data_IF_048130309017
#
_entry.id   IF_048130309017
#
_cell.length_a   1.000
_cell.length_b   1.000
_cell.length_c   1.000
_cell.angle_alpha   90.00
_cell.angle_beta   90.00
_cell.angle_gamma   90.00
#
_symmetry.space_group_name_H-M   'P 1'
#
loop_
_entity.id
_entity.type
_entity.pdbx_description
1 polymer ?
#
# COMPACT_ATOMS: atom_id res chain seq x y z
N UNK A 1 -13.46 -15.02 5.48
CA UNK A 1 -13.05 -17.66 5.93
C UNK A 1 -14.59 -17.54 6.30
N UNK A 2 -15.36 -17.10 6.98
CA UNK A 2 -16.90 -18.01 7.74
C UNK A 2 -17.36 -17.36 6.72
N UNK A 3 -17.48 -16.79 5.34
CA UNK A 3 -18.55 -16.40 4.55
C UNK A 3 -18.37 -17.26 3.60
N UNK A 4 -17.48 -18.20 3.30
CA UNK A 4 -17.14 -19.13 2.57
C UNK A 4 -15.93 -18.76 1.28
N UNK A 5 -15.33 -17.24 1.24
CA UNK A 5 -14.40 -16.93 0.72
C UNK A 5 -13.17 -17.79 0.56
N UNK A 6 -13.14 -17.83 -0.94
CA UNK A 6 -11.72 -18.82 -1.02
C UNK A 6 -10.50 -18.07 -1.65
N UNK A 7 -10.48 -16.78 -1.81
CA UNK A 7 -9.74 -15.92 -2.54
C UNK A 7 -9.52 -14.62 -1.08
N UNK A 8 -8.54 -14.91 0.06
CA UNK A 8 -8.51 -13.59 0.44
C UNK A 8 -6.71 -13.59 0.75
N UNK A 9 -6.13 -14.17 0.34
CA UNK A 9 -4.46 -14.29 0.60
C UNK A 9 -3.98 -12.75 1.03
N UNK A 10 -4.58 -11.55 0.17
CA UNK A 10 -3.54 -10.89 0.17
C UNK A 10 -3.83 -9.67 1.24
N UNK A 11 -5.65 -10.09 1.36
CA UNK A 11 -5.91 -9.01 2.65
C UNK A 11 -5.30 -9.43 3.70
N UNK A 12 -5.21 -11.33 3.88
CA UNK A 12 -4.68 -11.30 5.33
C UNK A 12 -3.44 -11.09 4.83
N UNK A 13 -2.68 -10.91 4.27
CA UNK A 13 -1.30 -10.77 4.40
C UNK A 13 -1.13 -9.01 4.73
N UNK A 14 -1.95 -8.07 3.99
CA UNK A 14 -1.79 -7.00 4.50
C UNK A 14 -2.46 -6.88 5.99
N UNK A 15 -3.54 -7.39 6.80
CA UNK A 15 -3.67 -7.63 7.75
C UNK A 15 -2.82 -7.22 8.41
N UNK A 16 -1.86 -8.55 8.16
CA UNK A 16 -0.83 -8.93 9.66
C UNK A 16 0.01 -7.98 8.79
N UNK A 17 1.01 -7.24 8.17
CA UNK A 17 1.96 -6.31 8.14
C UNK A 17 1.10 -4.83 8.88
N UNK A 18 0.10 -4.34 7.73
CA UNK A 18 -0.91 -3.47 9.12
C UNK A 18 -0.66 -3.61 10.56
N UNK A 19 -1.53 -4.79 11.10
CA UNK A 19 -1.55 -4.97 12.55
C UNK A 19 -0.51 -4.71 13.28
N UNK A 20 0.31 -5.58 12.43
CA UNK A 20 1.86 -5.78 13.18
C UNK A 20 2.65 -4.56 13.75
N UNK A 21 2.92 -3.29 12.43
CA UNK A 21 3.07 -2.14 12.49
C UNK A 21 1.99 -1.30 13.66
N UNK A 22 0.88 -1.00 13.44
CA UNK A 22 -0.13 -0.42 13.98
C UNK A 22 0.26 -0.61 15.05
N UNK A 23 0.49 -1.77 15.74
CA UNK A 23 0.49 -2.15 17.34
C UNK A 23 1.51 -1.18 17.81
N UNK A 24 2.91 -1.88 17.13
CA UNK A 24 3.80 -1.39 17.14
C UNK A 24 4.27 0.03 17.38
N UNK A 25 3.48 1.05 16.42
CA UNK A 25 3.56 2.40 16.79
C UNK A 25 2.60 2.89 18.20
N UNK A 26 1.75 2.40 18.27
CA UNK A 26 0.42 2.47 19.08
C UNK A 26 1.30 2.54 20.78
N UNK A 27 1.78 1.20 20.37
CA UNK A 27 2.88 0.83 21.85
C UNK A 27 3.84 2.23 21.95
N UNK A 28 4.41 2.28 21.47
CA UNK A 28 5.90 3.19 20.96
C UNK A 28 5.15 4.85 21.59
N UNK A 29 4.47 5.12 20.72
CA UNK A 29 3.51 6.47 21.21
C UNK A 29 3.18 6.67 22.78
N UNK A 30 2.46 5.41 23.14
CA UNK A 30 2.06 5.42 24.77
C UNK A 30 3.13 5.70 25.40
N UNK A 31 4.56 4.89 25.19
CA UNK A 31 5.48 5.30 26.24
C UNK A 31 5.94 6.76 25.94
N UNK A 32 6.20 7.25 24.53
CA UNK A 32 6.30 8.25 24.94
C UNK A 32 5.67 9.41 25.67
N UNK A 33 4.44 9.59 25.18
CA UNK A 33 3.37 10.23 26.19
C UNK A 33 3.28 10.09 27.73
N UNK A 34 4.07 8.89 28.20
CA UNK A 34 3.99 8.43 29.15
C UNK A 34 5.01 8.91 30.08
N UNK A 35 6.75 9.67 28.96
CA UNK A 35 7.68 10.04 29.21
C UNK A 35 8.54 8.75 29.68
N UNK A 36 9.20 9.36 30.97
CA UNK A 36 10.06 8.44 31.63
C UNK A 36 9.24 7.41 32.42
N UNK A 37 7.74 7.29 32.83
CA UNK A 37 7.29 6.25 33.47
C UNK A 37 6.63 5.50 32.58
N UNK A 38 6.54 5.65 31.39
CA UNK A 38 6.50 4.44 30.31
C UNK A 38 7.54 3.69 29.79
N UNK A 39 8.79 4.02 30.70
CA UNK A 39 9.72 2.92 30.65
C UNK A 39 10.14 2.42 31.80
N UNK A 40 9.37 3.16 32.92
CA UNK A 40 9.48 1.84 34.41
C UNK A 40 8.55 0.56 33.69
N UNK A 41 9.27 -0.41 34.61
CA UNK A 41 8.90 -2.10 34.80
C UNK A 41 7.14 -1.93 35.01
N UNK A 42 6.84 -1.02 36.12
CA UNK A 42 5.96 -1.04 36.59
C UNK A 42 4.77 -0.36 35.78
N UNK A 43 4.65 0.11 34.80
CA UNK A 43 3.75 0.48 33.59
C UNK A 43 3.50 -0.69 33.06
N UNK A 44 3.81 -1.38 32.82
CA UNK A 44 4.16 -2.68 31.87
C UNK A 44 3.67 -2.09 30.39
N UNK A 45 4.00 -1.14 29.81
CA UNK A 45 4.00 -0.62 28.70
C UNK A 45 5.37 -1.01 27.72
N UNK A 46 6.28 -0.74 28.71
CA UNK A 46 7.51 -1.69 27.84
C UNK A 46 7.56 -2.98 27.70
N UNK A 47 6.94 -4.23 28.27
CA UNK A 47 6.47 -5.45 28.07
C UNK A 47 5.76 -5.66 27.02
N UNK A 48 4.43 -4.82 26.98
CA UNK A 48 4.31 -5.06 25.68
C UNK A 48 4.96 -4.54 24.39
N UNK A 49 5.59 -3.71 24.73
CA UNK A 49 6.41 -2.75 23.33
C UNK A 49 7.81 -4.01 23.07
N UNK A 50 7.97 -4.98 23.65
CA UNK A 50 8.83 -5.95 23.53
C UNK A 50 8.29 -6.74 23.20
N UNK A 51 7.06 -7.82 23.50
CA UNK A 51 6.33 -8.53 23.42
C UNK A 51 5.89 -8.34 21.62
N UNK A 52 5.48 -7.08 21.59
CA UNK A 52 5.00 -6.78 19.86
C UNK A 52 6.27 -6.92 18.98
N UNK A 53 7.67 -6.85 19.35
CA UNK A 53 8.66 -6.75 18.20
C UNK A 53 8.58 -8.40 17.28
N UNK A 54 8.03 -8.85 17.76
CA UNK A 54 8.01 -10.73 17.18
C UNK A 54 7.18 -10.50 15.80
N UNK A 55 6.15 -10.02 16.30
CA UNK A 55 5.01 -9.70 15.60
C UNK A 55 5.46 -9.03 14.05
N UNK A 56 6.21 -8.73 13.51
CA UNK A 56 7.05 -7.92 12.71
C UNK A 56 7.72 -9.02 11.64
N UNK A 57 7.74 -10.03 12.38
CA UNK A 57 9.55 -10.93 12.08
C UNK A 57 8.51 -12.23 11.37
N UNK A 58 7.76 -13.03 12.72
CA UNK A 58 6.83 -14.46 12.50
C UNK A 58 5.76 -14.55 12.02
N UNK A 59 5.62 -15.40 11.34
CA UNK A 59 4.22 -15.60 10.36
C UNK A 59 4.31 -15.06 8.96
N UNK A 60 6.04 -15.04 8.58
CA UNK A 60 6.46 -14.44 7.35
C UNK A 60 6.88 -12.97 7.96
N UNK A 61 7.67 -12.12 7.66
CA UNK A 61 8.55 -11.45 7.91
C UNK A 61 7.84 -9.99 7.14
N UNK A 62 7.27 -8.87 7.32
CA UNK A 62 6.80 -8.16 7.07
C UNK A 62 7.31 -7.61 5.49
N UNK A 63 8.20 -7.90 5.78
CA UNK A 63 9.35 -7.36 4.15
C UNK A 63 8.72 -8.68 2.91
N UNK A 64 8.96 -9.35 3.70
CA UNK A 64 8.61 -10.76 2.62
C UNK A 64 6.76 -10.95 2.35
N UNK A 65 6.26 -10.40 3.18
CA UNK A 65 4.52 -9.89 3.18
C UNK A 65 4.09 -9.14 1.89
N UNK A 66 5.26 -7.44 2.26
CA UNK A 66 4.91 -6.54 1.53
C UNK A 66 5.33 -7.00 -0.71
N UNK A 67 7.05 -7.87 -0.56
CA UNK A 67 6.64 -8.61 -2.08
C UNK A 67 5.69 -9.05 -2.48
N UNK A 68 5.21 -10.32 -1.70
CA UNK A 68 3.67 -11.06 -1.96
C UNK A 68 2.64 -10.42 -2.47
N UNK A 69 2.58 -9.21 -1.23
CA UNK A 69 1.40 -8.44 -1.84
C UNK A 69 1.62 -7.72 -2.97
N UNK A 70 2.66 -6.88 -3.52
CA UNK A 70 2.55 -6.17 -4.65
C UNK A 70 2.64 -7.53 -6.04
N UNK A 71 3.49 -8.57 -5.57
CA UNK A 71 3.98 -9.68 -7.09
C UNK A 71 2.64 -10.46 -7.14
N UNK A 72 2.03 -10.80 -6.06
CA UNK A 72 0.71 -11.06 -6.39
C UNK A 72 -0.10 -10.05 -7.24
N UNK A 73 -0.45 -9.11 -6.76
CA UNK A 73 -1.27 -8.15 -7.45
C UNK A 73 -0.75 -7.81 -8.85
N UNK A 74 0.46 -7.59 -8.92
CA UNK A 74 1.38 -8.08 -10.61
C UNK A 74 0.95 -9.14 -11.41
N UNK A 75 1.16 -10.03 -10.84
CA UNK A 75 0.34 -11.20 -11.57
C UNK A 75 -0.46 -11.30 -12.24
N UNK A 76 -1.85 -10.88 -11.09
CA UNK A 76 -3.06 -10.61 -12.04
C UNK A 76 -3.46 -9.48 -12.83
N UNK A 77 -2.37 -8.74 -12.82
CA UNK A 77 -2.47 -7.59 -13.96
C UNK A 77 -1.45 -7.55 -14.93
N UNK A 78 -0.19 -8.95 -15.19
CA UNK A 78 0.40 -9.20 -15.95
C UNK A 78 -0.60 -10.08 -16.84
N UNK A 79 -1.64 -11.03 -16.47
CA UNK A 79 -2.57 -12.16 -16.98
C UNK A 79 -3.35 -11.52 -17.53
N UNK A 80 -4.24 -10.35 -17.25
CA UNK A 80 -5.02 -8.75 -17.99
C UNK A 80 -4.29 -8.46 -19.46
N UNK A 81 -2.76 -8.12 -19.11
CA UNK A 81 -1.72 -7.80 -20.22
C UNK A 81 -1.70 -8.65 -21.15
N UNK A 82 -1.54 -10.21 -20.53
CA UNK A 82 -1.37 -11.00 -22.21
C UNK A 82 -2.76 -11.10 -22.90
N UNK A 83 -3.92 -11.08 -22.54
CA UNK A 83 -5.26 -10.54 -23.12
C UNK A 83 -5.63 -9.62 -23.81
N UNK A 84 -4.52 -8.89 -23.29
CA UNK A 84 -4.74 -7.64 -24.09
C UNK A 84 -3.33 -7.48 -25.52
N UNK A 85 -2.48 -7.82 -25.22
CA UNK A 85 -1.41 -8.49 -26.31
C UNK A 85 -2.00 -9.65 -27.20
N UNK A 86 -2.85 -10.65 -26.51
CA UNK A 86 -3.36 -11.50 -27.73
C UNK A 86 -4.56 -10.55 -28.78
N UNK A 87 -5.41 -9.69 -27.80
CA UNK A 87 -6.12 -8.85 -28.81
C UNK A 87 -5.64 -8.56 -29.48
N UNK A 88 -4.16 -7.72 -29.40
CA UNK A 88 -3.85 -6.76 -30.20
C UNK A 88 -3.39 -7.50 -31.62
N UNK A 89 -2.65 -8.62 -31.37
CA UNK A 89 -2.29 -10.34 -32.72
C UNK A 89 -3.58 -10.33 -33.38
N UNK A 90 -4.86 -10.53 -32.76
CA UNK A 90 -5.93 -10.28 -33.29
C UNK A 90 -7.16 -9.22 -33.39
N UNK A 91 -6.95 -8.51 -33.70
CA UNK A 91 -7.64 -6.79 -33.66
C UNK A 91 -8.66 -6.70 -34.14
N UNK A 92 -9.59 -7.89 -35.32
CA UNK A 92 -10.80 -7.73 -35.59
C UNK A 92 -12.21 -8.68 -35.00
N UNK A 93 -11.21 -9.49 -34.10
CA UNK A 93 -11.92 -10.27 -33.09
C UNK A 93 -12.16 -9.43 -31.50
N UNK A 94 -11.33 -8.59 -31.42
CA UNK A 94 -11.41 -7.87 -29.77
C UNK A 94 -11.46 -6.67 -29.71
N UNK A 95 -11.61 -5.53 -31.09
CA UNK A 95 -12.24 -4.69 -31.09
C UNK A 95 -12.52 -3.64 -30.14
N UNK A 96 -13.76 -3.72 -29.15
CA UNK A 96 -14.40 -3.89 -28.03
C UNK A 96 -13.67 -3.58 -27.06
N UNK A 97 -12.90 -4.39 -26.57
CA UNK A 97 -11.58 -4.75 -25.63
C UNK A 97 -10.68 -3.71 -25.50
N UNK A 98 -10.14 -3.47 -26.85
CA UNK A 98 -9.04 -2.67 -27.48
C UNK A 98 -9.46 -1.30 -27.20
N UNK A 99 -10.66 -0.87 -27.56
CA UNK A 99 -11.34 0.53 -27.56
C UNK A 99 -11.39 0.76 -25.93
N UNK A 100 -12.15 0.02 -25.41
CA UNK A 100 -12.50 -0.15 -24.00
C UNK A 100 -11.00 0.57 -22.85
N UNK A 101 -9.91 -0.19 -23.37
CA UNK A 101 -8.36 -0.37 -21.96
C UNK A 101 -8.17 0.91 -22.83
N UNK A 102 -7.84 1.21 -24.03
CA UNK A 102 -7.60 2.32 -24.43
C UNK A 102 -7.92 3.56 -24.20
N UNK A 103 -9.73 3.52 -23.85
CA UNK A 103 -10.09 4.92 -23.51
C UNK A 103 -10.04 4.47 -21.78
N UNK A 104 -9.85 3.76 -21.24
CA UNK A 104 -9.33 3.79 -19.76
C UNK A 104 -8.15 4.27 -19.62
N UNK A 105 -7.33 3.76 -19.94
CA UNK A 105 -5.84 4.49 -20.23
C UNK A 105 -5.53 6.12 -20.71
N UNK A 106 -5.92 6.49 -21.51
CA UNK A 106 -6.26 7.97 -22.07
C UNK A 106 -7.48 8.73 -21.00
N UNK A 107 -8.32 8.18 -20.48
CA UNK A 107 -8.66 9.33 -19.01
C UNK A 107 -7.66 9.17 -18.05
N UNK A 108 -7.12 8.00 -17.65
CA UNK A 108 -6.18 8.12 -16.51
C UNK A 108 -4.87 9.12 -16.71
N UNK A 109 -4.25 8.85 -18.17
CA UNK A 109 -3.38 10.03 -18.38
C UNK A 109 -3.92 11.37 -18.57
N UNK A 110 -5.03 12.15 -18.51
CA UNK A 110 -5.73 13.10 -18.60
C UNK A 110 -6.19 13.38 -17.35
N UNK A 111 -5.60 12.69 -15.99
CA UNK A 111 -6.31 12.99 -14.73
C UNK A 111 -7.72 12.52 -14.32
N UNK A 112 -8.55 11.69 -15.69
CA UNK A 112 -9.89 11.76 -15.77
C UNK A 112 -10.22 10.40 -15.15
N UNK A 113 -11.13 9.93 -13.92
CA UNK A 113 -11.23 9.38 -13.45
C UNK A 113 -11.91 8.18 -14.35
N UNK A 114 -11.79 6.51 -14.26
CA UNK A 114 -12.06 5.49 -15.54
C UNK A 114 -13.38 5.16 -15.20
N UNK A 115 -14.22 5.78 -14.71
CA UNK A 115 -15.46 5.56 -14.57
C UNK A 115 -16.28 4.56 -13.26
N UNK A 116 -14.90 4.05 -12.58
CA UNK A 116 -15.12 3.57 -11.03
C UNK A 116 -15.81 4.58 -10.37
N UNK A 117 -16.65 4.03 -9.74
CA UNK A 117 -17.28 4.86 -8.56
C UNK A 117 -17.70 3.62 -7.37
N UNK A 118 -17.75 4.28 -6.48
CA UNK A 118 -17.95 3.91 -4.56
C UNK A 118 -19.89 4.50 -4.68
N UNK A 119 -20.29 5.24 -5.81
CA UNK A 119 -21.39 5.36 -5.45
C UNK A 119 -22.55 4.34 -5.30
N UNK A 120 -23.41 5.04 -4.04
CA UNK A 120 -24.68 3.47 -3.79
C UNK A 120 -24.04 2.35 -2.80
N UNK A 121 -22.76 2.32 -3.10
CA UNK A 121 -22.32 1.42 -1.58
C UNK A 121 -21.73 2.15 -0.69
N UNK A 122 -21.02 3.33 -0.67
CA UNK A 122 -20.58 4.23 0.25
C UNK A 122 -21.62 4.87 1.14
N UNK A 123 -21.91 5.30 1.96
CA UNK A 123 -22.99 6.53 2.36
C UNK A 123 -22.57 7.48 2.28
N UNK A 124 -23.53 8.03 1.70
CA UNK A 124 -23.16 9.54 0.85
C UNK A 124 -22.45 10.65 1.76
N UNK A 125 -22.52 10.56 3.48
CA UNK A 125 -22.02 11.94 4.31
C UNK A 125 -20.36 10.97 4.05
N UNK A 126 -20.23 10.14 3.65
CA UNK A 126 -18.48 9.83 3.06
C UNK A 126 -17.89 10.32 1.72
N UNK A 127 -18.60 10.55 0.99
CA UNK A 127 -18.49 10.76 -0.66
C UNK A 127 -17.10 11.79 -0.94
N UNK A 128 -17.15 12.70 -0.44
CA UNK A 128 -15.24 12.63 -0.49
C UNK A 128 -14.01 11.57 -0.49
N UNK A 129 -13.93 11.36 0.94
CA UNK A 129 -13.37 9.52 1.56
C UNK A 129 -13.65 8.95 0.26
N UNK A 130 -15.08 8.67 -0.76
CA UNK A 130 -14.71 7.59 -1.06
C UNK A 130 -14.23 7.96 -2.99
N UNK A 131 -14.30 9.58 -2.81
CA UNK A 131 -13.45 9.72 -4.84
C UNK A 131 -11.64 9.79 -4.13
N UNK A 132 -11.46 10.27 -2.98
CA UNK A 132 -10.29 9.70 -2.95
C UNK A 132 -9.72 8.10 -2.91
N UNK A 133 -10.73 7.35 -2.68
CA UNK A 133 -10.25 6.26 -2.40
C UNK A 133 -10.12 5.47 -4.05
N UNK A 134 -11.15 6.25 -4.62
CA UNK A 134 -11.34 6.19 -6.11
C UNK A 134 -9.82 6.46 -6.85
N UNK A 135 -9.90 7.85 -6.56
CA UNK A 135 -8.62 8.21 -7.49
C UNK A 135 -7.30 7.53 -7.18
N UNK A 136 -7.35 6.79 -5.41
CA UNK A 136 -6.19 6.37 -4.79
C UNK A 136 -6.14 5.13 -6.02
N UNK A 137 -7.06 4.30 -6.32
CA UNK A 137 -7.31 2.88 -7.22
C UNK A 137 -6.61 3.50 -8.25
N UNK A 138 -6.67 4.09 -9.17
CA UNK A 138 -6.79 4.76 -10.46
C UNK A 138 -5.23 5.23 -10.69
N UNK A 139 -4.80 5.55 -9.65
CA UNK A 139 -3.33 6.43 -9.73
C UNK A 139 -2.40 5.25 -9.68
N UNK A 140 -2.78 3.96 -8.44
CA UNK A 140 -2.04 2.77 -8.50
C UNK A 140 -2.69 1.54 -9.34
N UNK A 141 -3.34 1.82 -9.81
CA UNK A 141 -3.80 0.95 -11.31
C UNK A 141 -2.93 1.46 -12.43
N UNK A 142 -2.44 2.74 -12.87
CA UNK A 142 -1.95 3.08 -13.64
C UNK A 142 -0.72 2.96 -13.89
N UNK A 143 -0.32 2.80 -12.28
CA UNK A 143 1.44 2.91 -12.16
C UNK A 143 1.91 1.41 -12.12
N UNK A 144 1.02 0.42 -11.35
CA UNK A 144 1.42 -0.78 -11.47
C UNK A 144 1.13 -1.46 -13.20
N UNK A 145 0.62 -1.13 -14.09
CA UNK A 145 0.61 -1.64 -15.64
C UNK A 145 1.47 -0.82 -16.51
N UNK A 146 2.06 0.72 -16.13
CA UNK A 146 3.26 1.33 -16.08
C UNK A 146 4.38 0.28 -15.80
N UNK A 147 4.51 0.12 -14.87
CA UNK A 147 5.87 -1.29 -14.30
C UNK A 147 5.60 -2.03 -14.77
N UNK A 148 4.79 -2.92 -15.44
CA UNK A 148 4.86 -3.77 -15.94
C UNK A 148 5.12 -3.98 -17.29
N UNK A 149 5.01 -3.36 -18.26
CA UNK A 149 5.36 -2.26 -19.03
C UNK A 149 6.72 -2.06 -19.53
N UNK A 150 7.08 -1.43 -18.32
CA UNK A 150 8.69 -1.47 -18.48
C UNK A 150 9.56 -2.63 -18.32
N UNK A 151 9.37 -3.25 -16.85
CA UNK A 151 10.09 -3.92 -16.27
C UNK A 151 9.98 -5.36 -17.54
N UNK A 152 8.58 -5.75 -17.16
CA UNK A 152 7.77 -7.23 -17.68
C UNK A 152 8.06 -8.22 -16.50
N UNK A 153 8.84 -9.45 -17.08
CA UNK A 153 8.90 -10.52 -15.99
C UNK A 153 9.86 -10.08 -14.77
N UNK A 154 10.80 -8.95 -15.15
CA UNK A 154 12.45 -8.22 -14.23
C UNK A 154 11.61 -7.55 -13.27
N UNK A 155 10.23 -7.45 -13.17
CA UNK A 155 9.31 -6.42 -12.01
C UNK A 155 9.78 -7.16 -10.53
N UNK A 156 10.01 -8.61 -10.25
CA UNK A 156 10.40 -9.55 -9.06
C UNK A 156 11.63 -8.76 -9.15
N UNK A 157 12.65 -9.02 -9.42
CA UNK A 157 14.14 -7.97 -9.11
C UNK A 157 14.00 -6.50 -8.56
N UNK A 158 12.94 -5.65 -8.98
CA UNK A 158 13.11 -4.16 -8.50
C UNK A 158 12.14 -3.83 -7.26
N UNK A 159 12.80 -4.55 -6.35
CA UNK A 159 12.55 -4.48 -4.54
C UNK A 159 12.01 -3.79 -3.80
N UNK A 160 12.88 -2.11 -4.27
CA UNK A 160 12.43 -0.78 -3.60
C UNK A 160 11.08 -0.24 -4.28
N UNK A 161 10.82 -0.30 -5.46
CA UNK A 161 9.53 -0.41 -6.29
C UNK A 161 8.06 -0.83 -5.67
N UNK A 162 8.79 -1.96 -5.53
CA UNK A 162 7.89 -3.88 -4.94
C UNK A 162 7.19 -2.89 -3.38
N UNK A 163 8.36 -2.72 -2.52
CA UNK A 163 8.00 -2.00 -1.13
C UNK A 163 7.04 -1.29 -1.46
N UNK A 164 7.34 0.27 -2.07
CA UNK A 164 6.81 1.20 -2.14
C UNK A 164 5.19 1.21 -2.72
N UNK A 165 4.64 -0.16 -3.62
CA UNK A 165 3.46 -0.49 -4.10
C UNK A 165 2.88 -1.37 -2.86
N UNK A 166 3.31 -1.98 -2.36
CA UNK A 166 2.54 -2.93 -1.46
C UNK A 166 2.17 -1.80 -0.49
N UNK A 167 3.10 -0.99 0.15
CA UNK A 167 2.49 -0.26 1.26
C UNK A 167 1.38 1.19 0.91
N UNK A 168 1.43 1.21 -0.79
CA UNK A 168 0.31 1.64 -1.19
C UNK A 168 -1.15 0.98 -1.30
N UNK A 169 -0.94 -0.34 -1.42
CA UNK A 169 -2.03 -1.38 -1.56
C UNK A 169 -2.28 -1.67 -0.38
N UNK A 170 -1.54 -1.17 1.00
CA UNK A 170 -1.92 -1.56 2.33
C UNK A 170 -2.61 -0.27 2.59
N UNK A 171 -2.57 0.86 2.31
CA UNK A 171 -3.42 1.85 2.68
C UNK A 171 -4.57 2.23 1.65
N UNK A 172 -4.54 1.63 0.43
CA UNK A 172 -5.58 1.37 -0.40
C UNK A 172 -6.72 0.81 0.24
N UNK A 173 -6.48 -0.44 0.35
CA UNK A 173 -6.98 -1.61 1.79
C UNK A 173 -7.30 -0.89 2.50
N UNK A 174 -6.99 -0.38 3.68
CA UNK A 174 -7.21 0.38 4.61
C UNK A 174 -8.63 1.54 4.51
N UNK A 175 -8.23 2.07 3.62
CA UNK A 175 -9.26 3.46 3.41
C UNK A 175 -10.66 2.61 3.02
N UNK A 176 -10.97 1.57 1.91
CA UNK A 176 -11.54 0.87 1.72
C UNK A 176 -12.11 -0.17 3.22
N UNK A 177 -11.88 -0.59 3.62
CA UNK A 177 -12.12 -1.35 5.02
C UNK A 177 -12.96 -0.23 6.13
N UNK A 178 -12.42 0.87 6.09
CA UNK A 178 -12.84 2.11 7.05
C UNK A 178 -14.17 2.61 6.53
N UNK A 179 -14.18 2.55 4.96
CA UNK A 179 -15.15 3.41 4.33
C UNK A 179 -16.46 2.58 4.35
N UNK A 180 -16.02 0.82 4.22
CA UNK A 180 -17.52 -0.26 4.49
C UNK A 180 -18.04 0.17 5.69
N UNK A 181 -16.82 0.03 6.74
CA UNK A 181 -17.53 0.12 8.39
C UNK A 181 -18.08 1.37 8.68
N UNK A 182 -17.47 2.37 8.32
CA UNK A 182 -18.15 3.70 9.34
C UNK A 182 -19.29 3.73 8.15
N UNK A 183 -19.61 3.65 6.76
CA UNK A 183 -20.85 3.81 6.08
C UNK A 183 -21.79 2.80 6.50
N UNK A 184 -22.16 1.47 7.02
CA UNK A 184 -22.60 0.68 7.65
C UNK A 184 -23.44 1.22 9.37
N UNK A 185 -22.40 1.94 9.84
CA UNK A 185 -22.15 2.00 11.03
C UNK A 185 -23.82 3.66 10.71
N UNK A 186 -23.30 4.56 9.67
CA UNK A 186 -23.86 5.56 9.40
C UNK A 186 -25.65 4.86 8.96
N UNK A 187 -25.21 3.94 8.13
CA UNK A 187 -26.65 3.36 7.84
C UNK A 187 -27.69 2.75 8.60
N UNK A 188 -26.94 2.16 9.98
CA UNK A 188 -27.57 1.95 11.11
C UNK A 188 -27.85 2.49 11.91
N UNK A 189 -27.39 3.59 11.80
CA UNK A 189 -28.12 4.45 13.20
C UNK A 189 -27.20 4.65 14.27
N UNK A 190 -25.66 3.51 14.67
CA UNK A 190 -25.22 3.31 15.45
C UNK A 190 -24.98 4.32 16.23
N UNK A 191 -25.01 4.52 17.69
CA UNK A 191 -24.04 5.69 18.56
C UNK A 191 -22.63 6.37 18.52
N UNK A 192 -21.95 5.48 17.67
CA UNK A 192 -20.69 5.89 17.49
C UNK A 192 -20.41 6.51 15.92
N UNK A 193 -21.79 6.23 15.30
CA UNK A 193 -21.16 6.03 13.36
C UNK A 193 -20.89 7.53 13.37
N UNK A 194 -20.87 8.92 13.97
CA UNK A 194 -20.31 10.23 13.87
C UNK A 194 -18.75 10.49 14.26
N UNK A 195 -18.60 9.64 15.15
CA UNK A 195 -16.94 9.07 15.65
C UNK A 195 -16.40 8.39 14.54
N UNK A 196 -17.05 7.34 13.95
CA UNK A 196 -16.15 6.61 13.10
C UNK A 196 -16.26 7.13 11.85
N UNK A 197 -17.34 7.70 11.57
CA UNK A 197 -17.45 8.95 10.41
C UNK A 197 -15.81 9.95 10.15
N UNK A 198 -15.57 10.52 11.43
CA UNK A 198 -14.31 11.44 11.77
C UNK A 198 -13.35 10.82 11.83
N UNK A 199 -13.05 9.65 11.76
CA UNK A 199 -11.55 8.41 12.00
C UNK A 199 -11.47 8.36 10.58
N UNK A 200 -12.51 7.77 9.61
CA UNK A 200 -11.98 7.43 8.32
C UNK A 200 -12.06 8.51 7.57
N UNK A 201 -12.76 9.98 7.64
CA UNK A 201 -12.32 10.88 6.58
C UNK A 201 -11.00 10.87 6.93
N UNK A 202 -10.75 11.30 8.56
CA UNK A 202 -8.60 11.40 8.84
C UNK A 202 -7.96 10.69 8.31
N UNK A 203 -8.44 8.98 8.40
CA UNK A 203 -7.35 8.08 7.61
C UNK A 203 -7.19 8.53 6.33
N UNK A 204 -8.93 8.47 5.30
CA UNK A 204 -8.39 8.67 4.10
C UNK A 204 -7.71 9.84 3.49
N UNK A 205 -7.56 10.71 4.23
CA UNK A 205 -6.90 12.35 3.74
C UNK A 205 -5.36 12.00 3.88
N UNK A 206 -4.88 10.92 4.94
CA UNK A 206 -3.47 11.00 5.09
C UNK A 206 -3.27 9.95 4.61
N UNK A 207 -4.11 8.68 4.34
CA UNK A 207 -3.98 7.40 3.26
C UNK A 207 -3.53 8.17 1.56
N UNK A 208 -4.40 8.69 1.25
CA UNK A 208 -4.08 9.29 -0.03
C UNK A 208 -3.47 10.65 -0.01
N UNK A 209 -2.79 11.08 0.93
CA UNK A 209 -1.59 11.92 0.82
C UNK A 209 -0.02 10.88 0.73
N UNK A 210 0.15 9.69 1.52
CA UNK A 210 1.07 8.88 1.32
C UNK A 210 0.95 8.27 -0.22
N UNK A 211 -0.19 7.44 -0.83
CA UNK A 211 -0.15 6.86 -1.91
C UNK A 211 0.05 7.87 -3.04
N UNK A 212 -0.39 9.43 -2.99
CA UNK A 212 0.03 9.72 -3.86
C UNK A 212 1.43 10.31 -3.76
N UNK A 213 2.06 10.37 -2.66
CA UNK A 213 3.44 10.68 -2.50
C UNK A 213 4.64 9.85 -3.32
N UNK A 214 3.88 8.19 -2.71
CA UNK A 214 4.72 7.16 -2.77
C UNK A 214 4.48 7.10 -4.55
N UNK A 215 3.64 7.01 -5.05
CA UNK A 215 3.54 6.36 -6.36
C UNK A 215 3.36 7.18 -7.04
N UNK A 216 3.52 9.06 -7.15
CA UNK A 216 3.91 9.57 -8.57
C UNK A 216 5.41 9.93 -8.03
N UNK A 217 5.98 9.52 -7.03
CA UNK A 217 7.85 9.64 -6.30
C UNK A 217 8.65 8.64 -7.85
N UNK A 218 7.98 7.32 -7.97
CA UNK A 218 8.75 6.42 -8.61
C UNK A 218 8.99 6.43 -9.55
N UNK A 219 8.42 6.72 -11.00
CA UNK A 219 9.35 7.44 -12.35
C UNK A 219 10.03 8.35 -12.26
N UNK A 220 10.46 9.55 -11.00
CA UNK A 220 11.63 10.50 -10.38
C UNK A 220 12.83 9.80 -10.75
N UNK A 221 13.75 10.53 -11.70
CA UNK A 221 14.92 10.66 -12.02
C UNK A 221 15.67 10.81 -10.43
N UNK A 222 15.04 11.19 -9.52
CA UNK A 222 15.38 11.47 -8.04
C UNK A 222 15.29 10.37 -7.68
N UNK A 223 13.76 9.47 -7.36
CA UNK A 223 13.77 7.74 -6.88
C UNK A 223 14.53 7.25 -7.12
N UNK A 224 15.02 7.13 -8.57
CA UNK A 224 15.61 6.14 -9.63
C UNK A 224 17.13 6.29 -8.62
N UNK A 225 17.95 7.58 -8.71
CA UNK A 225 18.93 7.97 -8.24
C UNK A 225 19.22 7.69 -6.75
N UNK A 226 18.18 7.83 -6.20
CA UNK A 226 18.21 6.78 -4.88
C UNK A 226 18.82 5.51 -4.53
N UNK A 227 17.61 5.12 -5.35
CA UNK A 227 17.66 3.32 -5.31
C UNK A 227 19.01 2.78 -5.65
N UNK A 228 19.99 3.55 -6.86
CA UNK A 228 20.97 3.58 -7.04
C UNK A 228 22.26 3.74 -5.98
N UNK A 229 21.86 4.44 -4.92
CA UNK A 229 22.66 4.73 -4.15
C UNK A 229 22.47 4.14 -2.82
N UNK A 230 21.42 3.56 -2.61
CA UNK A 230 21.26 2.61 -2.18
C UNK A 230 21.59 1.17 -2.39
N UNK A 231 22.01 1.15 -3.21
CA UNK A 231 22.65 -0.32 -3.80
C UNK A 231 24.35 -0.08 -3.72
N UNK A 232 24.92 1.19 -4.16
CA UNK A 232 26.27 0.98 -3.77
C UNK A 232 26.74 1.76 -2.19
N UNK A 233 25.48 2.15 -1.78
CA UNK A 233 26.12 2.29 0.09
C UNK A 233 25.87 0.67 0.75
N UNK A 234 24.99 -0.01 0.29
CA UNK A 234 24.99 -1.37 0.82
C UNK A 234 26.36 -2.09 0.47
N UNK A 235 26.61 -2.25 -0.68
CA UNK A 235 27.66 -2.72 -1.27
C UNK A 235 29.13 -2.37 -0.54
N UNK A 236 29.01 -1.03 -0.89
CA UNK A 236 30.67 -0.61 -0.02
C UNK A 236 30.86 -1.29 1.86
N UNK A 237 29.41 -0.93 2.30
CA UNK A 237 29.43 -1.47 3.81
C UNK A 237 29.46 -3.09 3.95
N UNK A 238 28.98 -3.52 2.91
CA UNK A 238 29.41 -5.48 2.91
C UNK A 238 30.85 -5.48 2.79
N UNK A 239 31.10 -4.98 1.60
CA UNK A 239 32.92 -5.21 1.68
C UNK A 239 33.69 -4.66 2.66
N UNK A 240 33.26 -3.39 3.70
CA UNK A 240 34.21 -3.17 4.49
C UNK A 240 33.58 -3.79 6.07
N UNK A 241 32.47 -4.81 5.78
CA UNK A 241 31.70 -5.29 7.50
C UNK A 241 31.43 -4.46 7.93
N UNK A 242 30.92 -3.21 7.27
CA UNK A 242 30.32 -2.04 8.88
C UNK A 242 30.17 -0.90 8.15
N UNK A 243 30.68 0.41 8.86
CA UNK A 243 30.11 1.51 8.78
C UNK A 243 31.46 2.22 8.00
N UNK A 244 31.45 2.50 6.67
CA UNK A 244 32.98 2.57 5.27
C UNK A 244 33.46 3.78 6.03
N UNK A 245 32.79 4.88 6.51
CA UNK A 245 33.43 6.28 6.82
C UNK A 245 34.04 6.17 8.32
N UNK A 246 35.52 6.52 8.66
CA UNK A 246 35.94 6.28 9.96
C UNK A 246 35.08 7.98 10.76
N UNK A 247 35.26 7.52 12.47
CA UNK A 247 35.18 8.79 13.05
C UNK A 247 35.57 10.11 12.75
N UNK A 248 35.16 10.94 12.72
CA UNK A 248 35.73 12.31 12.54
C UNK A 248 37.10 12.70 12.48
N UNK A 249 37.62 12.20 13.85
CA UNK A 249 39.16 12.37 13.88
C UNK A 249 39.81 11.26 13.15
N UNK A 250 39.16 10.04 12.97
CA UNK A 250 40.17 9.26 12.12
C UNK A 250 40.68 8.18 12.94
N UNK A 251 40.36 8.26 14.27
CA UNK A 251 40.67 6.63 15.05
C UNK A 251 39.44 6.66 15.68
#
# INVERSE_FOLDING_TARGET
MDRGASDFQIEAAISKVFGSEAAWNVSDECIQTMGGMGFMKESGVEQVMRDLRIFRIFEGTNDILRLFIALYGFQNAGNQLRGLQQAIKNPFGNAGLLVSEAGKRVRRRAGLGTGITLKGVVHPNLESSSEQAVQAIDLFAGVIENQLLKHGKKVVEEQFMLKQIADSAIDIYAMVVVLSRASRALEQGQATAQHEKVLCETWCMEAYKRITQNLTSLPSSTTQQIFKNFRVISKAMVEKGGVVSPYTLGF
#
